data_IF_128677275601
#
_entry.id   IF_128677275601
#
_cell.length_a   1.000
_cell.length_b   1.000
_cell.length_c   1.000
_cell.angle_alpha   90.00
_cell.angle_beta   90.00
_cell.angle_gamma   90.00
#
_symmetry.space_group_name_H-M   'P 1'
#
loop_
_entity.id
_entity.type
_entity.pdbx_description
1 polymer ?
#
# COMPACT_ATOMS: atom_id res chain seq x y z
N UNK A 1 9.43 34.40 -30.03
CA UNK A 1 10.76 34.11 -29.81
C UNK A 1 11.58 33.34 -30.49
N UNK A 2 11.83 34.16 -31.89
CA UNK A 2 13.26 33.36 -33.15
C UNK A 2 12.53 32.46 -33.61
N UNK A 3 12.23 33.00 -35.46
CA UNK A 3 11.83 32.46 -36.00
C UNK A 3 13.29 31.65 -36.74
N UNK A 4 13.36 30.46 -37.45
CA UNK A 4 14.44 30.29 -38.60
C UNK A 4 14.07 29.87 -39.74
N UNK A 5 13.39 30.25 -41.04
CA UNK A 5 13.31 29.94 -41.87
C UNK A 5 14.20 29.42 -43.05
N UNK A 6 14.64 28.21 -43.30
CA UNK A 6 15.94 27.71 -43.55
C UNK A 6 14.85 27.28 -44.79
N UNK A 7 14.70 28.27 -46.35
CA UNK A 7 14.82 27.90 -47.14
C UNK A 7 15.31 27.25 -48.28
N UNK A 8 15.59 26.00 -47.97
CA UNK A 8 16.77 25.01 -49.00
C UNK A 8 16.02 25.49 -50.21
N UNK A 9 17.15 26.09 -51.06
CA UNK A 9 17.04 25.91 -52.76
C UNK A 9 17.41 24.48 -52.97
N UNK A 10 16.53 24.32 -53.23
CA UNK A 10 16.79 22.57 -54.12
C UNK A 10 17.35 23.11 -55.13
N UNK A 11 19.03 22.63 -55.22
CA UNK A 11 19.59 22.90 -55.79
C UNK A 11 19.46 22.38 -57.52
N UNK A 12 18.65 22.65 -57.83
CA UNK A 12 18.11 22.44 -59.90
C UNK A 12 19.21 21.76 -60.43
N UNK A 13 20.58 22.15 -60.08
CA UNK A 13 21.73 21.21 -60.44
C UNK A 13 21.76 19.70 -60.07
N UNK A 14 21.41 19.78 -59.10
CA UNK A 14 21.89 18.34 -58.36
C UNK A 14 20.17 17.72 -58.80
N UNK A 15 18.91 18.10 -59.31
CA UNK A 15 18.45 17.00 -60.24
C UNK A 15 18.58 16.96 -61.74
N UNK A 16 19.50 18.05 -61.91
CA UNK A 16 20.20 17.89 -63.58
C UNK A 16 20.84 16.62 -63.53
N UNK A 17 21.51 16.34 -62.90
CA UNK A 17 22.91 15.49 -62.23
C UNK A 17 22.54 14.12 -62.39
N UNK A 18 21.51 14.09 -61.44
CA UNK A 18 21.04 12.81 -61.13
C UNK A 18 20.24 12.23 -62.17
N UNK A 19 19.29 12.88 -63.07
CA UNK A 19 18.75 12.64 -64.71
C UNK A 19 19.79 12.09 -65.87
N UNK A 20 21.15 13.15 -65.60
CA UNK A 20 21.90 12.74 -66.72
C UNK A 20 22.90 11.06 -65.97
N UNK A 21 23.16 11.00 -64.69
CA UNK A 21 23.87 9.89 -64.55
C UNK A 21 22.84 8.35 -64.41
N UNK A 22 21.34 8.76 -64.73
CA UNK A 22 20.10 7.77 -65.19
C UNK A 22 19.92 7.77 -66.54
N UNK A 23 20.89 8.82 -67.13
CA UNK A 23 20.42 8.46 -68.52
C UNK A 23 22.34 8.00 -69.28
N UNK A 24 23.14 7.94 -68.50
CA UNK A 24 24.25 7.27 -68.44
C UNK A 24 24.52 6.07 -68.40
N UNK A 25 23.54 5.33 -67.14
CA UNK A 25 23.15 4.34 -66.50
C UNK A 25 22.43 3.04 -67.42
N UNK A 26 21.23 3.66 -67.99
CA UNK A 26 20.48 3.30 -68.95
C UNK A 26 21.14 3.04 -70.41
N UNK A 27 22.23 3.96 -70.57
CA UNK A 27 22.89 3.80 -72.28
C UNK A 27 24.11 2.78 -71.99
N UNK A 28 24.56 2.65 -70.48
CA UNK A 28 25.99 1.48 -70.07
C UNK A 28 24.86 0.10 -69.93
N UNK A 29 23.84 0.12 -69.43
CA UNK A 29 22.66 -1.00 -69.44
C UNK A 29 22.41 -1.39 -71.03
N UNK A 30 22.26 -0.88 -72.10
CA UNK A 30 22.00 -1.35 -73.53
C UNK A 30 22.72 -1.62 -73.82
N UNK A 31 24.21 -0.86 -73.84
CA UNK A 31 25.65 -1.17 -74.23
C UNK A 31 26.54 -3.01 -73.66
N UNK A 32 25.78 -3.04 -72.35
CA UNK A 32 26.17 -4.08 -71.93
C UNK A 32 25.17 -5.58 -72.18
N UNK A 33 23.64 -5.31 -72.82
CA UNK A 33 22.89 -6.20 -72.80
C UNK A 33 23.55 -6.54 -75.01
N UNK A 34 23.80 -5.95 -75.20
CA UNK A 34 24.45 -6.18 -76.36
C UNK A 34 25.69 -6.88 -76.47
N UNK A 35 26.66 -6.64 -75.69
CA UNK A 35 27.89 -7.56 -75.48
C UNK A 35 27.69 -8.81 -74.46
N UNK A 36 26.15 -9.00 -74.25
CA UNK A 36 26.57 -10.75 -73.21
C UNK A 36 25.93 -11.39 -74.45
N UNK A 37 26.55 -12.75 -74.46
CA UNK A 37 26.51 -13.79 -75.50
C UNK A 37 25.58 -14.37 -74.68
N UNK A 38 24.34 -14.27 -74.94
CA UNK A 38 23.16 -15.47 -74.89
C UNK A 38 23.51 -16.41 -74.96
N UNK A 39 23.43 -17.61 -73.78
CA UNK A 39 23.49 -19.34 -73.46
C UNK A 39 22.62 -19.33 -73.94
N UNK A 40 22.61 -20.54 -75.03
CA UNK A 40 21.19 -20.89 -75.59
C UNK A 40 20.80 -22.35 -75.66
N UNK A 41 21.97 -23.29 -74.63
CA UNK A 41 22.37 -24.58 -74.68
C UNK A 41 21.54 -25.27 -74.04
N UNK A 42 20.34 -24.39 -72.76
CA UNK A 42 19.36 -25.23 -72.15
C UNK A 42 17.85 -25.06 -72.64
N UNK A 43 17.64 -24.61 -74.42
CA UNK A 43 16.75 -24.35 -74.88
C UNK A 43 15.97 -25.38 -75.47
N UNK A 44 15.12 -25.80 -75.78
CA UNK A 44 14.81 -27.09 -76.37
C UNK A 44 14.65 -27.15 -77.67
N UNK A 45 14.61 -28.02 -78.24
CA UNK A 45 15.50 -27.87 -79.83
C UNK A 45 14.75 -27.52 -80.99
N UNK A 46 12.72 -27.21 -80.45
CA UNK A 46 12.52 -26.58 -81.15
C UNK A 46 12.60 -24.79 -81.25
N UNK A 47 13.14 -24.37 -80.16
CA UNK A 47 13.31 -22.90 -79.80
C UNK A 47 14.80 -22.10 -80.50
N UNK A 48 15.75 -23.58 -81.11
CA UNK A 48 17.45 -23.38 -81.57
C UNK A 48 16.89 -23.39 -83.17
N UNK A 49 16.04 -23.74 -83.39
CA UNK A 49 15.54 -23.21 -85.13
C UNK A 49 15.57 -21.78 -85.38
N UNK A 50 15.39 -21.49 -86.45
CA UNK A 50 15.17 -20.09 -86.93
C UNK A 50 13.50 -20.29 -87.38
N UNK A 51 12.83 -19.55 -86.95
CA UNK A 51 11.28 -19.86 -87.42
C UNK A 51 11.21 -19.24 -88.90
N UNK A 52 9.86 -19.12 -89.34
CA UNK A 52 10.04 -18.42 -90.24
C UNK A 52 9.34 -17.20 -90.48
N UNK A 53 9.39 -15.94 -91.13
CA UNK A 53 9.35 -15.07 -91.13
C UNK A 53 8.23 -15.14 -90.28
N UNK A 54 6.80 -15.58 -91.01
CA UNK A 54 5.69 -15.26 -90.25
C UNK A 54 5.33 -16.12 -88.97
N UNK A 55 6.48 -16.93 -88.54
CA UNK A 55 6.25 -17.54 -86.91
C UNK A 55 7.04 -16.31 -86.42
N UNK A 56 7.95 -15.81 -86.67
CA UNK A 56 8.81 -14.69 -85.73
C UNK A 56 8.14 -13.53 -85.83
N UNK A 57 7.09 -12.81 -86.64
CA UNK A 57 6.32 -12.22 -86.30
C UNK A 57 4.84 -12.28 -85.15
N UNK A 58 4.52 -13.61 -85.29
CA UNK A 58 3.43 -14.25 -84.63
C UNK A 58 3.74 -14.64 -83.21
N UNK A 59 5.30 -14.21 -83.08
CA UNK A 59 5.97 -14.43 -81.81
C UNK A 59 5.91 -12.80 -81.29
N UNK A 60 6.36 -12.45 -82.01
CA UNK A 60 6.72 -10.89 -81.58
C UNK A 60 5.36 -9.57 -80.53
N UNK A 61 4.01 -10.43 -81.62
CA UNK A 61 2.90 -10.25 -81.57
C UNK A 61 2.48 -10.34 -79.61
N UNK A 62 2.88 -11.51 -79.88
CA UNK A 62 2.39 -12.66 -78.54
C UNK A 62 2.95 -11.85 -77.48
N UNK A 63 4.09 -11.70 -77.61
CA UNK A 63 5.21 -11.03 -76.64
C UNK A 63 4.77 -9.68 -76.52
N UNK A 64 4.32 -8.62 -77.36
CA UNK A 64 3.88 -7.11 -77.16
C UNK A 64 2.82 -7.15 -77.01
N UNK A 65 2.12 -7.94 -76.90
CA UNK A 65 0.54 -8.27 -76.48
C UNK A 65 0.68 -8.74 -74.47
N UNK A 66 1.64 -9.76 -74.66
CA UNK A 66 2.06 -10.05 -73.00
C UNK A 66 2.76 -8.82 -72.30
N UNK A 67 3.62 -7.96 -73.12
CA UNK A 67 4.27 -6.68 -72.67
C UNK A 67 3.23 -5.72 -72.43
N UNK A 68 1.93 -5.37 -73.28
CA UNK A 68 1.00 -4.71 -72.85
C UNK A 68 0.06 -4.93 -72.25
N UNK A 69 0.04 -6.38 -71.70
CA UNK A 69 -1.28 -6.87 -70.84
C UNK A 69 -0.65 -6.85 -69.20
N UNK A 70 0.29 -6.84 -69.31
CA UNK A 70 1.66 -6.43 -67.81
C UNK A 70 1.79 -5.05 -67.64
N UNK A 71 1.89 -4.05 -68.66
CA UNK A 71 1.93 -2.42 -68.31
C UNK A 71 0.34 -2.29 -67.93
N UNK A 72 -0.69 -2.53 -69.02
CA UNK A 72 -2.42 -2.29 -67.91
C UNK A 72 -2.14 -2.75 -66.42
N UNK A 73 -1.39 -3.84 -65.94
CA UNK A 73 -1.73 -4.15 -65.36
C UNK A 73 -0.66 -3.35 -63.92
N UNK A 74 0.44 -2.86 -64.39
CA UNK A 74 1.09 -2.70 -63.56
C UNK A 74 0.93 -1.09 -63.47
N UNK A 75 0.21 -0.78 -64.68
CA UNK A 75 -0.53 1.08 -64.43
C UNK A 75 -1.69 0.74 -63.65
N UNK A 76 -2.59 -0.23 -63.21
CA UNK A 76 -3.60 0.09 -62.23
C UNK A 76 -3.10 -0.37 -61.13
N UNK A 77 -2.03 -0.70 -60.65
CA UNK A 77 -1.25 -1.04 -59.43
C UNK A 77 -0.80 0.53 -59.35
N UNK A 78 -1.60 1.00 -58.46
CA UNK A 78 -0.67 2.37 -57.90
C UNK A 78 -0.54 2.12 -56.39
N UNK A 79 1.35 2.35 -56.90
CA UNK A 79 1.83 1.48 -55.29
C UNK A 79 2.17 3.07 -54.38
N UNK A 80 1.57 2.83 -53.12
CA UNK A 80 2.03 3.90 -52.48
C UNK A 80 3.31 3.96 -52.18
N UNK A 81 4.50 4.73 -52.72
CA UNK A 81 5.45 4.91 -52.56
C UNK A 81 6.13 5.83 -51.30
N UNK A 82 4.75 5.74 -50.42
CA UNK A 82 4.89 6.52 -48.88
C UNK A 82 4.64 5.86 -47.73
N UNK A 83 4.03 4.19 -47.88
CA UNK A 83 3.70 3.20 -47.32
C UNK A 83 5.07 2.63 -46.75
N UNK A 84 6.46 2.41 -46.99
CA UNK A 84 7.21 2.36 -46.54
C UNK A 84 7.81 3.32 -45.26
N UNK A 85 8.14 4.57 -45.51
CA UNK A 85 8.14 5.86 -44.90
C UNK A 85 6.81 5.73 -43.44
N UNK A 86 5.72 5.56 -43.92
CA UNK A 86 4.91 5.55 -42.59
C UNK A 86 4.74 4.29 -41.95
N UNK A 87 5.11 3.21 -42.51
CA UNK A 87 5.09 1.42 -41.74
C UNK A 87 6.57 1.91 -40.66
N UNK A 88 7.42 2.24 -40.97
CA UNK A 88 8.51 2.93 -40.44
C UNK A 88 8.89 3.53 -39.03
N UNK A 89 7.70 4.65 -39.25
CA UNK A 89 7.42 5.45 -38.54
C UNK A 89 6.44 5.02 -37.38
N UNK A 90 5.48 4.18 -37.93
CA UNK A 90 4.10 3.42 -36.90
C UNK A 90 5.50 2.31 -36.13
N UNK A 91 6.48 1.79 -36.33
CA UNK A 91 7.17 0.55 -36.32
C UNK A 91 8.09 1.48 -34.46
N UNK A 92 8.17 2.42 -35.77
CA UNK A 92 9.28 3.04 -34.09
C UNK A 92 8.24 3.80 -33.27
N UNK A 93 7.19 3.81 -33.11
CA UNK A 93 6.16 4.47 -32.13
C UNK A 93 5.32 3.13 -31.89
N UNK A 94 5.46 2.43 -32.11
CA UNK A 94 5.20 0.97 -31.75
C UNK A 94 5.94 -0.12 -30.26
N UNK A 95 7.29 0.56 -31.22
CA UNK A 95 8.63 0.29 -29.84
C UNK A 95 8.42 1.52 -29.15
N UNK A 96 8.52 3.00 -29.16
CA UNK A 96 8.28 3.59 -27.64
C UNK A 96 7.23 3.71 -26.82
N UNK A 97 6.39 3.06 -27.26
CA UNK A 97 5.07 2.38 -26.39
C UNK A 97 5.04 1.14 -25.85
N UNK A 98 5.87 0.62 -26.34
CA UNK A 98 6.25 -1.00 -25.67
C UNK A 98 6.75 -0.67 -24.46
N UNK A 99 8.18 0.19 -24.87
CA UNK A 99 8.80 0.40 -23.92
C UNK A 99 8.16 1.14 -22.19
N UNK A 100 7.63 2.50 -22.97
CA UNK A 100 6.99 2.78 -21.91
C UNK A 100 5.94 2.24 -21.06
N UNK A 101 5.17 1.07 -21.61
CA UNK A 101 4.57 0.36 -21.10
C UNK A 101 4.64 -0.99 -20.44
N UNK A 102 6.75 -1.63 -20.67
CA UNK A 102 6.70 -2.16 -19.46
C UNK A 102 7.73 -1.32 -18.33
N UNK A 103 7.98 -0.14 -18.83
CA UNK A 103 8.42 0.55 -17.80
C UNK A 103 7.22 1.26 -16.40
N UNK A 104 6.06 1.23 -17.32
CA UNK A 104 4.85 1.43 -16.55
C UNK A 104 4.42 0.16 -15.56
N UNK A 105 4.97 -1.15 -16.17
CA UNK A 105 4.21 -2.66 -15.55
C UNK A 105 5.25 -3.10 -14.65
N UNK A 106 6.74 -2.43 -14.46
CA UNK A 106 7.49 -2.04 -13.63
C UNK A 106 7.16 -1.58 -12.36
N UNK A 107 6.90 -0.49 -12.97
CA UNK A 107 6.22 0.41 -11.75
C UNK A 107 5.44 0.44 -10.89
N UNK A 108 4.00 -0.40 -11.53
CA UNK A 108 3.07 -0.94 -10.79
C UNK A 108 3.49 -2.08 -9.79
N UNK A 109 4.24 -3.30 -10.36
CA UNK A 109 4.83 -4.55 -10.06
C UNK A 109 5.78 -3.95 -8.59
N UNK A 110 6.37 -3.05 -8.79
CA UNK A 110 7.08 -2.37 -7.51
C UNK A 110 6.44 -1.58 -6.43
N UNK A 111 5.09 -0.93 -7.08
CA UNK A 111 4.16 -0.49 -6.11
C UNK A 111 3.06 -1.05 -5.16
N UNK A 112 3.11 -2.07 -6.30
CA UNK A 112 2.08 -3.15 -5.63
C UNK A 112 3.25 -4.09 -4.27
N UNK A 113 4.21 -4.24 -4.88
CA UNK A 113 4.91 -5.51 -3.71
C UNK A 113 5.64 -4.57 -2.68
N UNK A 114 5.91 -3.31 -2.59
CA UNK A 114 5.83 -2.39 -1.37
C UNK A 114 4.46 -2.59 -0.57
N UNK A 115 3.23 -2.06 -1.51
CA UNK A 115 1.54 -2.12 -0.65
C UNK A 115 1.96 -3.14 0.27
N UNK A 116 2.29 -4.59 -0.53
CA UNK A 116 2.17 -5.59 0.24
C UNK A 116 2.88 -6.08 1.23
N UNK A 117 4.46 -5.47 1.19
CA UNK A 117 4.99 -5.58 2.45
C UNK A 117 4.33 -4.54 3.24
N UNK A 118 3.73 -3.54 3.16
CA UNK A 118 3.52 -2.46 4.21
C UNK A 118 2.63 -2.90 4.73
N UNK A 119 1.28 -3.37 4.00
CA UNK A 119 -0.03 -4.15 4.38
C UNK A 119 0.39 -5.64 5.41
N UNK A 120 1.53 -6.27 5.57
CA UNK A 120 1.77 -7.16 6.04
C UNK A 120 2.38 -6.96 7.31
N UNK A 121 3.08 -5.90 6.98
CA UNK A 121 3.90 -5.32 8.56
C UNK A 121 2.78 -4.86 9.27
N UNK A 122 1.63 -4.04 8.68
CA UNK A 122 1.05 -3.10 9.66
C UNK A 122 -0.18 -4.58 10.15
N UNK A 123 -0.12 -5.38 9.35
CA UNK A 123 -1.18 -6.38 10.23
C UNK A 123 -0.43 -7.03 11.45
N UNK A 124 0.79 -7.27 10.88
CA UNK A 124 1.60 -8.05 11.77
C UNK A 124 1.35 -7.45 13.08
N UNK A 125 2.11 -6.01 13.07
CA UNK A 125 2.16 -4.83 14.11
C UNK A 125 1.07 -5.10 15.03
N UNK A 126 -0.29 -4.79 14.31
CA UNK A 126 -1.68 -4.23 15.33
C UNK A 126 -1.30 -6.00 15.55
N UNK A 127 -1.91 -7.02 14.98
CA UNK A 127 -2.27 -8.22 15.47
C UNK A 127 -1.18 -8.79 16.89
N UNK A 128 0.00 -8.59 16.70
CA UNK A 128 0.53 -8.45 17.68
C UNK A 128 0.47 -8.33 19.16
N UNK A 129 -0.27 -6.63 19.27
CA UNK A 129 -0.38 -6.39 20.02
C UNK A 129 -1.63 -6.59 20.65
N UNK A 130 -2.75 -6.38 19.79
CA UNK A 130 -4.04 -7.03 19.97
C UNK A 130 -4.12 -8.37 20.45
N UNK A 131 -3.38 -9.42 20.21
CA UNK A 131 -3.17 -11.03 20.54
C UNK A 131 -2.79 -10.46 22.06
N UNK A 132 -1.76 -9.70 22.65
CA UNK A 132 -1.07 -9.51 23.66
C UNK A 132 -2.33 -8.26 24.93
N UNK A 133 -2.68 -7.68 24.53
CA UNK A 133 -3.75 -6.87 25.09
C UNK A 133 -5.36 -7.94 25.50
N UNK A 134 -5.46 -8.71 24.12
CA UNK A 134 -6.89 -9.69 24.72
C UNK A 134 -6.73 -10.67 25.59
N UNK A 135 -5.44 -11.27 25.27
CA UNK A 135 -5.35 -12.01 26.94
C UNK A 135 -5.03 -12.11 28.21
N UNK A 136 -4.50 -10.28 28.28
CA UNK A 136 -4.47 -9.77 29.67
C UNK A 136 -5.62 -9.10 29.83
N UNK A 137 -6.61 -8.68 29.45
CA UNK A 137 -7.85 -8.27 29.39
C UNK A 137 -8.67 -8.65 30.06
N UNK A 138 -8.69 -9.85 30.57
CA UNK A 138 -9.83 -10.78 30.95
C UNK A 138 -9.13 -11.44 32.26
N UNK A 139 -7.44 -11.29 32.37
CA UNK A 139 -6.96 -11.67 33.60
C UNK A 139 -6.94 -10.14 34.76
N UNK A 140 -6.44 -9.18 34.00
CA UNK A 140 -6.89 -7.66 34.85
C UNK A 140 -8.49 -7.64 35.15
N UNK A 141 -9.26 -7.86 34.20
CA UNK A 141 -10.45 -7.36 34.75
C UNK A 141 -11.29 -8.60 35.64
N UNK A 142 -10.84 -9.76 35.85
CA UNK A 142 -11.02 -10.69 36.43
C UNK A 142 -10.10 -10.15 37.70
N UNK A 143 -8.94 -9.59 38.21
CA UNK A 143 -8.45 -9.84 39.21
C UNK A 143 -9.03 -8.43 39.83
N UNK A 144 -9.71 -7.17 39.30
CA UNK A 144 -10.34 -5.89 39.79
C UNK A 144 -11.61 -5.98 39.89
N UNK A 145 -12.48 -7.11 39.53
CA UNK A 145 -14.25 -7.78 40.38
C UNK A 145 -13.91 -8.58 40.64
N UNK A 146 -12.77 -9.36 41.37
CA UNK A 146 -12.72 -10.48 42.21
C UNK A 146 -13.05 -10.10 43.27
N UNK A 147 -13.90 -10.64 44.14
CA UNK A 147 -14.49 -10.65 46.04
C UNK A 147 -14.72 -12.03 46.47
N UNK A 148 -14.54 -11.54 47.60
CA UNK A 148 -14.90 -12.75 49.02
C UNK A 148 -16.57 -12.98 48.42
N UNK A 149 -17.39 -12.19 47.81
CA UNK A 149 -18.88 -12.94 47.67
C UNK A 149 -18.81 -12.90 46.29
N UNK A 150 -17.84 -12.90 45.02
CA UNK A 150 -17.92 -13.82 44.04
C UNK A 150 -16.64 -14.08 43.66
N UNK A 151 -15.79 -15.04 43.86
CA UNK A 151 -14.65 -15.40 43.88
C UNK A 151 -14.18 -15.62 42.08
N UNK A 152 -15.01 -15.53 41.05
CA UNK A 152 -14.83 -16.04 40.01
C UNK A 152 -14.11 -14.97 39.13
N UNK A 153 -14.93 -13.64 39.69
CA UNK A 153 -14.73 -12.55 38.98
C UNK A 153 -15.61 -12.58 37.95
N UNK A 154 -15.75 -11.24 37.21
CA UNK A 154 -16.11 -10.63 35.69
C UNK A 154 -15.32 -11.60 34.74
N UNK A 155 -16.18 -11.59 33.53
CA UNK A 155 -14.78 -11.97 31.92
C UNK A 155 -15.03 -10.77 31.26
N UNK A 156 -13.87 -10.55 30.67
CA UNK A 156 -13.81 -9.47 29.34
C UNK A 156 -13.15 -9.66 28.34
N UNK A 157 -13.46 -9.64 26.85
CA UNK A 157 -13.18 -9.93 25.58
C UNK A 157 -12.86 -8.82 24.67
N UNK A 158 -12.16 -8.94 23.90
CA UNK A 158 -12.16 -8.04 22.59
C UNK A 158 -11.97 -8.40 21.23
N UNK A 159 -13.11 -8.62 20.60
CA UNK A 159 -13.62 -8.87 19.43
C UNK A 159 -13.31 -8.21 17.89
N UNK A 160 -12.42 -8.83 17.03
CA UNK A 160 -12.40 -8.22 15.45
C UNK A 160 -13.09 -8.07 14.66
N UNK A 161 -14.30 -6.96 13.89
CA UNK A 161 -15.27 -7.51 12.63
C UNK A 161 -14.81 -7.74 12.10
N UNK A 162 -13.28 -7.83 11.64
CA UNK A 162 -12.69 -8.44 10.47
C UNK A 162 -11.58 -9.21 10.62
N UNK A 163 -11.23 -10.26 10.22
CA UNK A 163 -9.91 -10.86 10.54
C UNK A 163 -8.74 -11.30 9.31
N UNK A 164 -9.03 -10.45 8.12
CA UNK A 164 -8.53 -9.98 7.03
C UNK A 164 -7.47 -8.69 7.19
N UNK A 165 -8.58 -7.65 7.50
CA UNK A 165 -8.04 -6.36 7.52
C UNK A 165 -8.70 -5.64 8.47
N UNK A 166 -7.90 -6.14 10.29
CA UNK A 166 -8.34 -5.73 10.95
C UNK A 166 -8.20 -4.26 11.41
N UNK A 167 -7.51 -3.61 11.15
CA UNK A 167 -7.01 -2.03 10.77
C UNK A 167 -7.71 -1.50 9.86
N UNK A 168 -8.54 -1.92 9.68
CA UNK A 168 -9.72 -1.27 8.36
C UNK A 168 -11.45 -1.40 9.55
N UNK A 169 -11.09 -2.40 10.24
CA UNK A 169 -12.70 -2.79 10.82
C UNK A 169 -12.14 -2.47 12.24
N UNK A 170 -13.82 -2.36 12.40
CA UNK A 170 -13.72 -1.94 14.45
C UNK A 170 -13.20 -2.93 15.49
N UNK A 171 -13.06 -2.32 17.04
CA UNK A 171 -13.07 -3.20 17.45
C UNK A 171 -13.97 -3.31 18.70
N UNK A 172 -14.46 -4.79 18.68
CA UNK A 172 -15.37 -4.09 19.83
C UNK A 172 -14.71 -4.96 21.19
N UNK A 173 -15.42 -4.45 22.44
CA UNK A 173 -15.06 -4.41 23.30
C UNK A 173 -16.40 -4.84 24.51
N UNK A 174 -16.14 -6.00 25.30
CA UNK A 174 -17.35 -6.73 26.04
C UNK A 174 -16.90 -6.89 27.29
N UNK A 175 -17.49 -6.33 28.20
CA UNK A 175 -17.27 -6.79 29.70
C UNK A 175 -18.76 -7.34 29.97
N UNK A 176 -18.26 -8.46 31.04
CA UNK A 176 -19.77 -9.27 31.90
C UNK A 176 -19.00 -9.22 32.97
N UNK A 177 -19.97 -8.32 34.15
CA UNK A 177 -20.01 -8.65 35.41
C UNK A 177 -20.34 -9.58 36.14
N UNK A 178 -20.13 -9.76 37.33
CA UNK A 178 -19.60 -11.89 37.78
C UNK A 178 -21.59 -11.88 37.76
N UNK A 179 -22.12 -10.65 38.10
CA UNK A 179 -23.91 -11.54 38.27
C UNK A 179 -24.89 -11.45 37.06
N UNK A 180 -24.11 -10.48 36.04
CA UNK A 180 -25.01 -10.16 34.89
C UNK A 180 -24.65 -11.53 33.95
N UNK A 181 -25.66 -11.52 32.69
CA UNK A 181 -25.86 -12.02 31.41
C UNK A 181 -24.87 -10.73 30.59
N UNK A 182 -24.53 -11.38 29.11
CA UNK A 182 -24.32 -10.34 28.46
C UNK A 182 -25.01 -9.47 28.30
N UNK A 183 -24.65 -8.18 27.90
CA UNK A 183 -25.12 -7.21 27.53
C UNK A 183 -24.18 -6.89 27.01
N UNK A 184 -24.35 -5.29 26.29
CA UNK A 184 -23.43 -4.39 25.11
C UNK A 184 -23.02 -3.17 25.97
N UNK A 185 -21.32 -2.43 25.81
CA UNK A 185 -21.40 -1.62 26.64
C UNK A 185 -22.00 -0.76 27.20
N UNK A 186 -23.01 0.12 26.22
CA UNK A 186 -23.73 1.14 26.50
C UNK A 186 -24.89 0.74 27.61
N UNK A 187 -25.08 -0.24 27.97
CA UNK A 187 -26.47 -0.96 28.76
C UNK A 187 -25.54 -1.10 30.16
N UNK A 188 -24.89 -1.37 30.62
CA UNK A 188 -23.52 -1.47 31.72
C UNK A 188 -24.07 0.27 32.52
N UNK A 189 -23.90 -0.44 33.45
CA UNK A 189 -23.92 0.89 34.76
C UNK A 189 -22.86 1.57 34.81
N UNK A 190 -22.78 3.03 34.98
CA UNK A 190 -22.02 3.70 35.32
C UNK A 190 -20.36 3.14 35.60
N UNK A 191 -20.55 2.04 37.16
CA UNK A 191 -19.26 2.40 37.42
C UNK A 191 -19.31 0.55 36.72
N UNK A 192 -19.74 -0.34 36.23
CA UNK A 192 -19.45 -1.14 35.69
C UNK A 192 -18.40 -0.53 34.11
N UNK A 193 -18.56 0.54 33.42
CA UNK A 193 -18.46 1.29 32.68
C UNK A 193 -17.01 1.50 32.78
N UNK A 194 -16.92 2.30 34.40
CA UNK A 194 -15.68 2.64 34.88
C UNK A 194 -14.74 1.36 35.02
N UNK A 195 -15.06 0.53 35.49
CA UNK A 195 -14.16 -0.78 35.82
C UNK A 195 -13.61 -1.70 34.38
N UNK A 196 -14.66 -1.24 33.52
CA UNK A 196 -14.13 -1.98 32.35
C UNK A 196 -13.25 -1.14 31.51
N UNK A 197 -13.67 0.01 31.49
CA UNK A 197 -12.81 1.12 31.03
C UNK A 197 -11.00 0.98 32.13
N UNK A 198 -10.71 1.18 33.22
CA UNK A 198 -9.23 1.27 33.94
C UNK A 198 -9.19 -0.60 33.40
N UNK A 199 -10.20 -1.76 33.47
CA UNK A 199 -8.98 -3.00 32.99
C UNK A 199 -8.69 -2.76 31.32
N UNK A 200 -9.10 -2.41 30.12
CA UNK A 200 -8.58 -1.89 29.34
C UNK A 200 -7.59 -1.27 29.49
N UNK A 201 -7.27 0.38 30.18
CA UNK A 201 -6.32 0.78 30.70
C UNK A 201 -5.17 0.03 30.76
N UNK A 202 -5.30 -0.63 31.81
CA UNK A 202 -4.05 -1.60 32.59
C UNK A 202 -3.80 -2.76 31.54
N UNK A 203 -4.41 -3.05 30.83
CA UNK A 203 -4.25 -4.06 29.69
C UNK A 203 -3.20 -3.93 28.42
N UNK A 204 -3.90 -2.57 28.24
CA UNK A 204 -2.85 -1.66 27.35
C UNK A 204 -1.65 -1.26 27.78
N UNK A 205 -1.03 -1.21 29.28
CA UNK A 205 -0.10 -0.32 30.09
C UNK A 205 0.80 -2.11 30.28
N UNK A 206 0.32 -3.42 29.70
CA UNK A 206 1.16 -4.58 30.13
C UNK A 206 1.47 -4.68 28.92
N UNK A 207 0.81 -4.30 27.36
CA UNK A 207 1.86 -4.58 26.50
C UNK A 207 2.87 -3.58 26.18
N UNK A 208 2.71 -1.57 26.86
CA UNK A 208 3.63 -1.17 26.62
C UNK A 208 3.16 -0.28 28.43
N UNK A 209 4.78 -0.94 29.03
CA UNK A 209 4.75 -0.23 30.02
C UNK A 209 4.81 1.66 30.30
N UNK A 210 4.15 2.02 30.63
CA UNK A 210 4.12 3.57 30.96
C UNK A 210 4.82 3.92 32.36
N UNK A 211 5.68 4.99 32.70
CA UNK A 211 6.70 5.09 33.84
C UNK A 211 5.56 5.29 35.05
N UNK A 212 4.90 6.67 34.49
CA UNK A 212 3.32 6.79 35.60
C UNK A 212 2.24 7.08 34.97
N UNK A 213 1.14 6.76 35.60
CA UNK A 213 -0.12 7.48 35.33
C UNK A 213 -1.01 8.89 36.29
N UNK A 214 -1.85 9.13 35.61
CA UNK A 214 -2.52 10.29 36.40
C UNK A 214 -3.90 9.77 36.35
N UNK A 215 -4.67 9.56 37.31
CA UNK A 215 -5.86 9.12 37.19
C UNK A 215 -6.70 10.52 38.13
N UNK A 216 -8.10 10.71 37.24
CA UNK A 216 -8.81 11.90 38.06
C UNK A 216 -9.94 12.07 37.91
N UNK A 217 -10.70 11.82 39.20
CA UNK A 217 -11.96 11.45 39.81
C UNK A 217 -12.38 10.04 39.28
N UNK A 218 -11.75 9.51 39.07
CA UNK A 218 -11.89 7.67 38.18
C UNK A 218 -13.17 6.78 39.19
N UNK A 219 -13.54 7.22 40.78
CA UNK A 219 -14.17 6.61 41.89
C UNK A 219 -15.20 7.28 41.58
N UNK A 220 -15.67 8.68 40.99
CA UNK A 220 -16.87 9.10 40.97
C UNK A 220 -18.60 8.55 40.83
N UNK A 221 -18.51 7.25 40.35
CA UNK A 221 -19.37 6.31 39.76
C UNK A 221 -18.84 4.83 40.67
N UNK A 222 -18.39 4.83 41.19
CA UNK A 222 -17.83 4.04 42.37
C UNK A 222 -18.47 4.11 43.59
N UNK A 223 -19.33 2.73 44.21
CA UNK A 223 -19.52 2.39 45.26
C UNK A 223 -18.18 1.90 46.04
N UNK A 224 -18.00 1.99 47.60
CA UNK A 224 -17.13 2.06 48.25
C UNK A 224 -16.26 0.36 48.57
N UNK A 225 -17.30 -0.57 47.93
CA UNK A 225 -16.68 -1.70 47.90
C UNK A 225 -15.49 -2.06 46.78
N UNK A 226 -16.10 -1.67 45.36
CA UNK A 226 -15.34 -1.54 44.11
C UNK A 226 -14.38 -0.50 44.27
N UNK A 227 -14.28 0.88 44.91
CA UNK A 227 -13.26 1.63 44.98
C UNK A 227 -12.31 1.28 45.90
N UNK A 228 -12.58 0.53 47.14
CA UNK A 228 -11.50 0.06 47.97
C UNK A 228 -10.69 -0.79 46.96
N UNK A 229 -11.59 -2.14 46.22
CA UNK A 229 -10.85 -3.04 45.29
C UNK A 229 -9.48 -2.50 44.51
N UNK A 230 -10.45 -1.21 43.66
CA UNK A 230 -9.66 -0.67 42.62
C UNK A 230 -7.99 0.36 43.05
N UNK A 231 -8.19 0.81 44.76
CA UNK A 231 -7.23 1.14 45.04
C UNK A 231 -6.70 0.48 45.44
N UNK A 232 -6.43 -0.70 46.51
CA UNK A 232 -5.45 -1.99 46.29
C UNK A 232 -5.04 -2.52 45.42
N UNK A 233 -5.50 -2.83 44.34
CA UNK A 233 -4.90 -3.10 42.88
C UNK A 233 -4.55 -2.02 42.19
N UNK A 234 -4.51 -1.42 42.21
CA UNK A 234 -3.39 0.26 41.85
C UNK A 234 -2.38 0.54 42.43
N UNK A 235 -2.61 0.04 43.86
CA UNK A 235 -1.15 0.13 45.17
C UNK A 235 -0.07 -1.23 44.74
N UNK A 236 -1.09 -2.44 44.39
CA UNK A 236 -0.13 -3.85 44.29
C UNK A 236 0.61 -3.62 43.21
N UNK A 237 -0.15 -3.07 42.01
CA UNK A 237 0.67 -3.09 40.65
C UNK A 237 1.34 -1.27 40.49
N UNK A 238 1.43 -0.19 41.38
CA UNK A 238 2.72 0.23 41.70
C UNK A 238 3.82 -0.14 42.24
N UNK A 239 3.80 -1.11 43.54
CA UNK A 239 4.74 -1.49 44.28
C UNK A 239 5.29 -2.98 43.43
N UNK A 240 5.02 -3.09 42.46
CA UNK A 240 5.17 -4.31 41.15
C UNK A 240 4.85 -5.84 41.94
N UNK A 241 3.56 -5.79 42.66
CA UNK A 241 3.34 -6.95 43.45
C UNK A 241 2.38 -7.87 42.95
N UNK A 242 1.71 -7.13 41.98
CA UNK A 242 0.84 -7.98 40.99
C UNK A 242 1.19 -8.85 40.35
N UNK A 243 0.88 -10.35 40.25
CA UNK A 243 1.01 -11.65 39.24
C UNK A 243 0.99 -11.82 37.63
N UNK A 244 0.90 -10.33 37.46
CA UNK A 244 0.81 -10.05 35.68
C UNK A 244 2.58 -10.42 35.39
N UNK A 245 2.57 -10.79 34.09
CA UNK A 245 4.16 -11.17 33.77
C UNK A 245 5.19 -10.01 33.71
N UNK A 246 4.44 -8.79 33.85
CA UNK A 246 5.33 -7.38 33.96
C UNK A 246 6.15 -6.63 35.02
N UNK A 247 6.81 -7.08 35.48
CA UNK A 247 7.08 -6.91 37.14
C UNK A 247 7.65 -5.08 36.92
N UNK A 248 7.19 -4.22 36.63
CA UNK A 248 8.10 -3.30 36.52
C UNK A 248 6.74 -2.36 37.03
N UNK A 249 7.35 -1.53 38.09
CA UNK A 249 6.81 -0.91 39.19
C UNK A 249 6.31 0.22 38.61
N UNK A 250 5.12 0.95 38.35
CA UNK A 250 4.42 2.29 37.55
C UNK A 250 4.37 3.21 38.85
N UNK A 251 4.42 4.53 39.12
CA UNK A 251 4.29 5.60 39.48
C UNK A 251 2.78 6.14 39.42
N UNK A 252 1.88 6.00 40.75
CA UNK A 252 0.56 6.21 40.11
C UNK A 252 -0.05 7.31 40.63
N UNK A 253 -0.20 8.42 40.11
CA UNK A 253 -0.76 10.05 40.94
C UNK A 253 -2.35 9.63 40.72
N UNK A 254 -3.27 9.70 42.11
CA UNK A 254 -4.42 10.00 41.73
C UNK A 254 -5.58 10.69 42.57
N UNK A 255 -6.07 11.79 42.10
CA UNK A 255 -6.75 12.69 42.42
C UNK A 255 -8.53 12.20 43.00
N UNK A 256 -8.56 12.13 44.11
CA UNK A 256 -9.68 11.97 44.68
C UNK A 256 -10.37 12.06 45.60
N UNK A 257 -11.75 12.35 46.22
CA UNK A 257 -12.18 13.12 47.02
C UNK A 257 -13.08 12.26 48.15
N UNK A 258 -12.15 10.77 47.89
CA UNK A 258 -12.87 9.58 48.91
C UNK A 258 -11.89 8.76 49.68
N UNK A 259 -12.24 9.28 50.76
CA UNK A 259 -11.40 8.76 51.76
C UNK A 259 -10.54 7.13 51.46
N UNK A 260 -11.49 6.47 51.66
CA UNK A 260 -11.10 4.96 51.12
C UNK A 260 -10.29 4.24 50.57
N UNK A 261 -9.95 5.67 49.16
CA UNK A 261 -9.46 5.33 48.17
C UNK A 261 -7.78 6.19 48.32
N UNK A 262 -7.44 7.34 49.13
CA UNK A 262 -6.37 7.63 49.03
C UNK A 262 -5.83 6.88 50.73
N UNK A 263 -6.47 6.27 51.63
CA UNK A 263 -5.87 5.58 52.60
C UNK A 263 -5.05 4.62 52.16
N UNK A 264 -4.64 4.18 50.95
CA UNK A 264 -3.85 3.26 50.79
C UNK A 264 -2.75 3.88 50.02
N UNK A 265 -2.71 4.92 50.11
CA UNK A 265 -1.78 5.82 49.26
C UNK A 265 -0.29 5.89 50.09
N UNK A 266 0.54 5.54 49.73
CA UNK A 266 2.30 6.38 50.67
C UNK A 266 2.78 7.40 50.72
N UNK A 267 1.58 8.44 50.13
CA UNK A 267 2.37 10.09 50.25
C UNK A 267 0.59 10.57 49.96
N UNK A 268 0.38 11.60 50.63
CA UNK A 268 -1.05 12.81 50.33
C UNK A 268 -0.46 13.63 49.80
N UNK A 269 -0.73 14.56 48.46
CA UNK A 269 -0.65 16.23 48.32
C UNK A 269 -1.74 16.57 48.77
N UNK A 270 -1.88 17.84 49.58
CA UNK A 270 -3.17 18.63 50.10
C UNK A 270 -2.98 19.50 49.36
N UNK A 271 -4.55 19.74 48.57
CA UNK A 271 -3.88 21.93 47.61
C UNK A 271 -5.13 22.46 48.99
N UNK A 272 -4.65 23.43 49.09
CA UNK A 272 -5.59 24.14 50.05
C UNK A 272 -5.80 25.71 49.24
N UNK A 273 -6.48 26.45 49.11
CA UNK A 273 -6.74 27.93 48.65
C UNK A 273 -6.48 28.99 49.73
N UNK A 274 -5.33 29.75 49.64
CA UNK A 274 -5.34 31.17 50.24
C UNK A 274 -6.04 31.95 49.76
N UNK A 275 -6.74 32.49 50.97
CA UNK A 275 -7.83 33.20 50.42
C UNK A 275 -7.16 34.99 50.80
N UNK A 276 -6.16 35.04 51.04
CA UNK A 276 -5.27 36.51 51.07
C UNK A 276 -5.02 36.91 49.84
N UNK A 277 -4.03 35.47 49.46
CA UNK A 277 -3.22 35.29 48.38
C UNK A 277 -4.04 35.59 46.89
N UNK A 278 -5.17 34.71 46.80
CA UNK A 278 -5.95 34.06 45.91
C UNK A 278 -5.47 33.52 44.85
N UNK A 279 -4.52 32.41 45.52
CA UNK A 279 -3.50 31.54 44.76
C UNK A 279 -4.02 30.25 45.58
N UNK A 280 -3.63 29.09 44.80
CA UNK A 280 -3.47 27.77 45.63
C UNK A 280 -2.13 27.43 45.99
N UNK A 281 -2.30 26.87 47.38
CA UNK A 281 -0.96 26.38 48.33
C UNK A 281 -0.73 25.25 48.42
N UNK A 282 0.07 24.38 48.56
CA UNK A 282 0.05 23.20 48.06
C UNK A 282 1.12 22.13 49.62
N UNK A 283 0.55 21.84 50.15
CA UNK A 283 1.15 21.10 51.45
C UNK A 283 0.71 19.16 51.11
N UNK A 284 2.49 19.13 51.40
CA UNK A 284 2.49 17.22 51.43
C UNK A 284 2.64 16.63 52.34
N UNK A 285 2.29 15.13 52.84
CA UNK A 285 2.23 14.40 53.93
C UNK A 285 2.77 13.35 53.66
N UNK A 286 3.28 12.67 54.40
CA UNK A 286 4.08 11.48 54.22
C UNK A 286 3.30 10.38 55.07
N UNK A 287 2.90 9.17 54.24
CA UNK A 287 1.76 8.21 55.33
C UNK A 287 3.04 6.92 55.81
N UNK A 288 3.53 6.74 54.98
CA UNK A 288 5.05 5.59 54.73
C UNK A 288 4.83 5.40 56.88
N UNK A 289 5.10 6.27 57.52
CA UNK A 289 5.45 6.32 58.94
C UNK A 289 4.45 5.54 59.89
N UNK A 290 3.07 5.36 59.06
CA UNK A 290 1.36 5.18 59.43
C UNK A 290 1.21 3.80 59.34
N UNK A 291 1.93 3.05 58.42
CA UNK A 291 1.63 1.76 57.90
C UNK A 291 1.05 1.11 58.73
N UNK A 292 0.16 0.07 58.87
CA UNK A 292 -0.12 -1.23 59.32
C UNK A 292 1.06 -2.03 59.20
N UNK A 293 1.32 -2.71 60.22
CA UNK A 293 2.53 -4.01 60.34
C UNK A 293 1.59 -5.11 59.17
N UNK A 294 2.42 -5.30 58.28
CA UNK A 294 1.97 -6.30 57.07
C UNK A 294 1.60 -7.75 57.68
N UNK A 295 0.33 -8.27 58.25
CA UNK A 295 0.95 -9.92 58.74
C UNK A 295 0.65 -10.57 57.67
#
# INVERSE_FOLDING_TARGET
DDDDDDDGEVDADAMEADEEERRKSAAGFREAAFKTKLDYDGLAPRLKQAPRPSDRERIDDELRANVEKKLTQLERLEPNMKAIDQYEGIKEKERAQTEELEECRKKTKAAHDAFERVKSERASTFMAAYKHISDAIDKVYKELTMSPSHPLGGTAYLALESLEEPYNAGLKFTAMPPTKRFREMEALSGGEKTMAALALLFAIHSYKSSPFFVLDEIDASLDKTNVEKMARFIRNRSHGLGGGADGAPCQSIVISLKDYFFDKADSLVGVTRDVHDACSRVLTFDLEPYGEPEE
#
